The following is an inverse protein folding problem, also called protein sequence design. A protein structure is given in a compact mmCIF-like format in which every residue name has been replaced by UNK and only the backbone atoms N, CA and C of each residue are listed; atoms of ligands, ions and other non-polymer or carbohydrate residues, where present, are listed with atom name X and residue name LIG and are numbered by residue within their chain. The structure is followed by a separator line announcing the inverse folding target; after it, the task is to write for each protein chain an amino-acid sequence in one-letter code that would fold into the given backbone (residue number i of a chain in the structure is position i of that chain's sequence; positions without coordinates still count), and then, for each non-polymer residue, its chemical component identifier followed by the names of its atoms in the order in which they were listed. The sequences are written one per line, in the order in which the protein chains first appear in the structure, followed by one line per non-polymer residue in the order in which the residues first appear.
data_IF_154071041451
#
_entry.id   IF_154071041451
#
_cell.length_a   1.000
_cell.length_b   1.000
_cell.length_c   1.000
_cell.angle_alpha   90.00
_cell.angle_beta   90.00
_cell.angle_gamma   90.00
#
_symmetry.space_group_name_H-M   'P 1'
#
loop_
_entity.id
_entity.type
_entity.pdbx_description
1 polymer ?
#
# COMPACT_ATOMS: atom_id res chain seq x y z
N UNK A 1 14.26 -4.71 -32.33
CA UNK A 1 15.00 -4.90 -31.23
C UNK A 1 15.31 -3.33 -30.78
N UNK A 2 15.47 -2.29 -32.32
CA UNK A 2 15.60 -0.61 -32.21
C UNK A 2 14.43 -0.01 -32.01
N UNK A 3 13.52 -0.54 -32.13
CA UNK A 3 11.88 -0.26 -32.03
C UNK A 3 11.54 0.25 -30.16
N UNK A 4 12.19 -0.73 -29.96
CA UNK A 4 11.93 -0.40 -27.85
C UNK A 4 13.05 0.85 -27.46
N UNK A 5 14.24 0.56 -28.07
CA UNK A 5 15.37 1.63 -27.44
C UNK A 5 14.56 3.10 -28.17
N UNK A 6 14.27 3.32 -28.93
CA UNK A 6 13.76 4.49 -29.92
C UNK A 6 12.64 5.22 -28.77
N UNK A 7 11.33 4.09 -28.68
CA UNK A 7 10.54 4.82 -27.31
C UNK A 7 11.21 5.10 -25.89
N UNK A 8 11.99 4.45 -25.29
CA UNK A 8 12.98 4.89 -24.06
C UNK A 8 13.44 5.82 -24.24
N UNK A 9 14.19 6.81 -25.32
CA UNK A 9 15.33 7.68 -25.72
C UNK A 9 13.76 8.48 -25.69
N UNK A 10 13.29 8.74 -26.26
CA UNK A 10 11.77 9.88 -26.22
C UNK A 10 11.28 9.65 -25.08
N UNK A 11 10.75 9.03 -24.32
CA UNK A 11 10.62 9.10 -22.61
C UNK A 11 10.95 9.26 -21.88
N UNK A 12 12.25 9.10 -21.43
CA UNK A 12 13.86 10.06 -20.93
C UNK A 12 13.28 11.47 -21.09
N UNK A 13 13.24 11.62 -22.55
CA UNK A 13 13.62 13.38 -22.66
C UNK A 13 12.76 14.36 -22.36
N UNK A 14 11.42 13.66 -22.18
CA UNK A 14 9.92 13.81 -22.10
C UNK A 14 9.96 13.89 -20.28
N UNK A 15 10.35 12.76 -19.21
CA UNK A 15 10.28 13.12 -17.97
C UNK A 15 11.68 14.10 -17.16
N UNK A 16 12.81 14.25 -18.33
CA UNK A 16 14.08 15.40 -18.22
C UNK A 16 13.06 16.59 -17.67
N UNK A 17 12.13 17.15 -18.93
CA UNK A 17 11.93 18.67 -19.16
C UNK A 17 10.59 18.49 -18.27
N UNK A 18 9.97 17.72 -17.47
CA UNK A 18 8.85 17.38 -16.60
C UNK A 18 9.32 17.80 -14.65
N UNK A 19 10.53 17.46 -15.06
CA UNK A 19 11.33 17.46 -13.71
C UNK A 19 12.01 18.95 -13.60
N UNK A 20 12.42 19.32 -14.86
CA UNK A 20 12.93 20.58 -14.84
C UNK A 20 11.94 21.45 -14.42
N UNK A 21 10.44 21.28 -15.49
CA UNK A 21 9.49 22.31 -14.68
C UNK A 21 9.17 22.33 -13.43
N UNK A 22 8.80 21.71 -12.66
CA UNK A 22 8.67 21.01 -11.00
C UNK A 22 9.47 21.87 -10.21
N UNK A 23 11.02 22.05 -10.80
CA UNK A 23 11.93 22.85 -9.73
C UNK A 23 11.50 24.27 -9.88
N UNK A 24 11.09 24.42 -11.18
CA UNK A 24 10.99 26.07 -11.44
C UNK A 24 9.86 26.46 -10.16
N UNK A 25 8.87 25.54 -9.94
CA UNK A 25 7.61 26.03 -9.13
C UNK A 25 7.84 26.45 -7.92
N UNK A 26 8.85 25.92 -7.39
CA UNK A 26 9.07 25.89 -5.81
C UNK A 26 9.51 27.35 -5.61
N UNK A 27 9.42 28.49 -6.03
CA UNK A 27 10.42 29.84 -5.30
C UNK A 27 8.74 30.43 -4.98
N UNK A 28 7.69 30.33 -4.91
CA UNK A 28 6.28 30.76 -4.24
C UNK A 28 5.62 29.96 -3.41
N UNK A 29 6.28 30.14 -1.89
CA UNK A 29 5.63 30.79 -1.00
C UNK A 29 6.19 31.04 0.66
N UNK A 30 6.66 32.35 1.17
CA UNK A 30 7.17 32.08 2.44
C UNK A 30 6.33 33.67 3.16
N UNK A 31 4.97 33.20 3.40
CA UNK A 31 4.30 34.52 4.44
C UNK A 31 3.67 33.47 5.19
N UNK A 32 4.21 33.25 6.70
CA UNK A 32 3.55 34.10 7.87
C UNK A 32 2.37 34.24 7.84
N UNK A 33 1.60 33.51 8.97
CA UNK A 33 1.13 33.74 10.14
C UNK A 33 1.06 33.12 11.33
N UNK A 34 1.39 34.22 12.81
CA UNK A 34 1.05 33.35 14.07
C UNK A 34 -0.05 33.58 14.60
N UNK A 35 -0.75 32.98 14.94
CA UNK A 35 -1.90 33.44 16.32
C UNK A 35 -1.76 32.57 17.49
N UNK A 36 -1.37 32.73 18.68
CA UNK A 36 -1.29 32.77 20.30
C UNK A 36 -2.86 33.29 20.56
N UNK A 37 -3.71 31.95 21.04
CA UNK A 37 -4.72 32.52 21.46
C UNK A 37 -4.85 31.47 22.98
N UNK A 38 -4.29 32.56 24.28
CA UNK A 38 -4.61 32.13 25.57
C UNK A 38 -6.19 31.80 25.95
N UNK A 39 -6.90 30.85 26.57
CA UNK A 39 -7.84 31.00 27.64
C UNK A 39 -8.22 30.25 28.24
N UNK A 40 -7.78 30.82 29.48
CA UNK A 40 -7.72 30.22 31.01
C UNK A 40 -9.64 30.46 31.30
N UNK A 41 -10.38 29.73 32.13
CA UNK A 41 -11.11 29.23 33.05
C UNK A 41 -12.27 28.32 32.99
N UNK A 42 -12.54 27.54 34.01
CA UNK A 42 -12.73 27.96 35.23
C UNK A 42 -13.67 26.52 35.62
N UNK A 43 -13.15 26.13 37.26
CA UNK A 43 -13.46 25.50 38.15
C UNK A 43 -14.73 24.62 37.84
N UNK A 44 -15.41 23.62 38.09
CA UNK A 44 -16.35 22.67 39.07
C UNK A 44 -15.84 21.31 39.50
N UNK A 45 -15.53 21.07 40.86
CA UNK A 45 -15.38 19.76 40.89
C UNK A 45 -16.99 19.13 41.20
N UNK A 46 -17.11 17.69 40.89
CA UNK A 46 -17.87 16.69 41.49
C UNK A 46 -17.82 15.40 41.17
N UNK A 47 -17.11 14.89 42.51
CA UNK A 47 -17.02 13.42 42.96
C UNK A 47 -17.98 12.72 42.15
N UNK A 48 -17.90 11.65 41.39
CA UNK A 48 -18.65 10.25 41.57
C UNK A 48 -18.40 8.98 41.29
N UNK A 49 -17.25 8.55 41.87
CA UNK A 49 -16.92 7.08 42.17
C UNK A 49 -18.02 6.74 41.74
N UNK A 50 -17.65 5.92 40.94
CA UNK A 50 -18.76 4.25 39.96
C UNK A 50 -17.53 3.47 39.99
N UNK A 51 -17.36 2.50 40.77
CA UNK A 51 -17.07 1.36 40.92
C UNK A 51 -17.93 1.05 39.94
N UNK A 52 -17.79 0.88 38.05
CA UNK A 52 -18.02 0.28 37.11
C UNK A 52 -17.02 -1.00 36.88
N UNK A 53 -16.59 -1.53 37.59
CA UNK A 53 -15.42 -3.05 36.59
C UNK A 53 -16.21 -3.11 35.26
N UNK A 54 -16.18 -2.14 34.25
CA UNK A 54 -15.95 -2.23 32.86
C UNK A 54 -14.44 -2.61 32.51
N UNK A 55 -14.19 -3.89 32.96
CA UNK A 55 -12.94 -4.29 32.19
C UNK A 55 -13.34 -4.47 30.54
N UNK A 56 -12.86 -3.00 30.03
CA UNK A 56 -12.88 -3.09 28.72
C UNK A 56 -11.43 -3.63 28.31
N UNK A 57 -11.74 -4.97 28.09
CA UNK A 57 -10.73 -5.14 27.53
C UNK A 57 -10.13 -4.62 26.35
N UNK A 58 -9.15 -3.78 26.79
CA UNK A 58 -7.78 -2.86 25.61
C UNK A 58 -7.38 -4.52 25.14
N UNK A 59 -8.81 -4.40 23.80
CA UNK A 59 -8.68 -5.33 22.69
C UNK A 59 -7.90 -4.07 21.98
N UNK A 60 -6.56 -3.87 22.29
CA UNK A 60 -5.74 -3.27 21.07
C UNK A 60 -5.55 -4.17 20.14
N UNK A 61 -6.62 -3.43 19.22
CA UNK A 61 -7.11 -4.44 17.71
C UNK A 61 -5.55 -3.60 17.37
N UNK A 62 -5.04 -4.13 16.90
CA UNK A 62 -3.23 -3.11 15.76
C UNK A 62 -4.27 -2.83 15.06
N UNK A 63 -4.44 -1.82 14.59
CA UNK A 63 -4.99 -0.78 13.60
C UNK A 63 -3.42 -1.57 12.42
N UNK A 64 -3.96 -1.92 11.74
CA UNK A 64 -3.11 -2.29 10.24
C UNK A 64 -3.47 -1.32 9.34
N UNK A 65 -2.16 -0.54 9.15
CA UNK A 65 -2.37 0.29 8.30
C UNK A 65 -2.28 0.02 6.49
N UNK A 66 -3.61 -0.63 5.74
CA UNK A 66 -4.02 -0.70 4.46
C UNK A 66 -3.27 0.53 3.33
N UNK A 67 -2.13 -0.16 2.75
CA UNK A 67 -1.90 0.86 1.72
C UNK A 67 -2.31 -0.07 0.22
N UNK A 68 -2.31 0.78 -0.61
CA UNK A 68 -2.73 0.59 -2.12
C UNK A 68 -1.22 0.87 -3.33
N UNK A 69 -0.62 0.12 -3.65
CA UNK A 69 0.21 0.29 -4.76
C UNK A 69 -0.42 -0.20 -6.09
N UNK A 70 -0.36 1.38 -6.89
CA UNK A 70 -0.35 1.17 -8.64
C UNK A 70 1.02 0.93 -8.51
N UNK A 71 1.15 -0.27 -10.17
CA UNK A 71 2.24 -1.07 -10.38
C UNK A 71 1.90 -1.70 -11.50
N UNK A 72 2.90 -1.90 -12.55
CA UNK A 72 3.01 -2.50 -13.69
C UNK A 72 3.69 -4.18 -13.58
N UNK A 73 3.35 -4.73 -13.99
CA UNK A 73 3.95 -6.24 -14.04
C UNK A 73 5.35 -6.24 -14.87
N UNK A 74 6.38 -5.63 -14.61
CA UNK A 74 8.25 -5.99 -15.36
C UNK A 74 8.31 -7.67 -15.61
N UNK A 75 8.17 -8.69 -14.69
CA UNK A 75 8.48 -9.89 -15.10
C UNK A 75 7.31 -10.78 -14.31
N UNK A 76 7.07 -12.31 -14.72
CA UNK A 76 6.62 -13.01 -14.22
C UNK A 76 7.66 -14.67 -14.08
N UNK A 77 7.71 -15.08 -13.12
CA UNK A 77 8.52 -16.87 -12.75
C UNK A 77 7.53 -17.54 -12.38
N UNK A 78 7.53 -18.62 -12.44
CA UNK A 78 7.50 -19.66 -11.30
C UNK A 78 7.10 -19.33 -9.97
N UNK A 79 8.02 -18.66 -9.39
CA UNK A 79 8.48 -18.61 -8.05
C UNK A 79 7.92 -17.05 -7.54
N UNK A 80 7.97 -16.55 -8.45
CA UNK A 80 7.81 -14.72 -8.41
C UNK A 80 7.43 -13.95 -8.88
N UNK A 81 6.71 -12.57 -8.70
CA UNK A 81 6.32 -12.25 -10.08
C UNK A 81 7.19 -10.36 -9.37
N UNK A 82 7.60 -9.80 -10.29
CA UNK A 82 8.08 -7.98 -10.08
C UNK A 82 7.16 -7.52 -10.66
N UNK A 83 6.74 -6.34 -9.73
CA UNK A 83 5.84 -5.08 -10.38
C UNK A 83 6.63 -4.20 -10.21
N UNK A 84 6.82 -3.24 -11.33
CA UNK A 84 7.46 -1.68 -10.92
C UNK A 84 5.68 -0.55 -10.75
N UNK A 85 6.35 0.13 -9.57
CA UNK A 85 4.96 1.12 -9.46
C UNK A 85 5.94 2.04 -9.83
N UNK A 86 4.58 3.12 -10.24
CA UNK A 86 4.94 4.06 -10.64
C UNK A 86 5.70 5.37 -9.90
N UNK A 87 6.12 5.19 -8.91
CA UNK A 87 6.61 5.66 -8.30
C UNK A 87 8.55 5.55 -8.44
N UNK A 88 8.86 4.30 -8.86
CA UNK A 88 9.58 3.86 -9.27
C UNK A 88 10.86 3.35 -8.10
N UNK A 89 10.12 2.63 -7.43
CA UNK A 89 10.15 1.31 -6.95
C UNK A 89 9.69 -0.22 -7.43
N UNK A 90 10.21 -1.26 -6.60
CA UNK A 90 9.56 -2.51 -7.08
C UNK A 90 9.46 -3.36 -6.11
N UNK A 91 7.85 -3.49 -6.40
CA UNK A 91 7.45 -4.59 -5.51
C UNK A 91 7.22 -5.81 -6.15
N UNK A 92 7.75 -6.75 -4.96
CA UNK A 92 8.27 -8.21 -5.44
C UNK A 92 7.34 -9.29 -4.64
N UNK A 93 6.73 -9.83 -5.28
CA UNK A 93 5.32 -11.08 -4.95
C UNK A 93 5.61 -12.12 -5.09
N UNK A 94 6.53 -12.81 -4.20
CA UNK A 94 6.57 -14.45 -4.29
C UNK A 94 6.36 -15.30 -2.42
N UNK A 95 6.84 -16.50 -2.75
CA UNK A 95 6.75 -17.19 -1.64
C UNK A 95 5.26 -17.34 -1.89
N UNK A 96 4.91 -17.71 -0.65
CA UNK A 96 3.30 -18.40 -0.20
C UNK A 96 1.80 -17.30 -0.68
N UNK A 97 2.18 -16.45 -0.45
CA UNK A 97 0.89 -15.30 -1.38
C UNK A 97 1.47 -15.24 -2.73
N UNK A 98 1.90 -15.68 -3.31
CA UNK A 98 2.53 -15.65 -4.79
C UNK A 98 1.99 -17.60 -5.47
N UNK A 99 2.36 -18.32 -4.58
CA UNK A 99 1.84 -19.53 -4.87
C UNK A 99 -0.07 -19.75 -4.45
N UNK A 100 -0.53 -19.05 -3.58
CA UNK A 100 -1.40 -19.01 -3.42
C UNK A 100 -2.18 -18.66 -4.41
N UNK A 101 -2.11 -17.25 -4.92
CA UNK A 101 -2.65 -16.72 -6.21
C UNK A 101 -2.78 -17.18 -7.06
N UNK A 102 -1.90 -18.08 -7.92
CA UNK A 102 -1.59 -18.41 -9.04
C UNK A 102 -2.59 -20.13 -8.75
N UNK A 103 -2.41 -20.50 -7.58
CA UNK A 103 -3.71 -21.99 -6.98
C UNK A 103 -5.18 -21.30 -6.73
N UNK A 104 -5.48 -20.52 -7.10
CA UNK A 104 -7.02 -19.64 -7.01
C UNK A 104 -6.73 -19.04 -8.54
N UNK A 105 -6.19 -19.61 -9.29
CA UNK A 105 -6.41 -18.85 -10.37
C UNK A 105 -5.98 -17.60 -11.01
N UNK A 106 -5.17 -16.72 -10.12
CA UNK A 106 -4.75 -15.54 -10.44
C UNK A 106 -3.78 -15.58 -11.68
N UNK A 107 -4.52 -14.70 -12.79
CA UNK A 107 -3.01 -14.23 -13.83
C UNK A 107 -2.82 -13.13 -14.58
N UNK A 108 -2.27 -12.58 -14.85
CA UNK A 108 -1.16 -11.48 -15.46
C UNK A 108 -0.45 -11.51 -16.33
N UNK A 109 0.05 -10.67 -16.69
CA UNK A 109 1.20 -10.44 -18.43
C UNK A 109 2.26 -10.00 -18.02
N UNK A 110 3.34 -9.61 -18.77
CA UNK A 110 4.00 -8.61 -18.52
C UNK A 110 3.82 -7.01 -19.00
N UNK A 111 3.41 -6.23 -18.59
CA UNK A 111 2.66 -4.84 -18.62
C UNK A 111 1.58 -4.78 -18.06
N UNK A 112 0.75 -5.89 -17.71
CA UNK A 112 -0.70 -5.88 -17.12
C UNK A 112 -0.03 -4.39 -15.71
N UNK A 113 -1.42 -3.89 -15.92
CA UNK A 113 -1.46 -2.95 -14.28
C UNK A 113 -2.37 -3.81 -13.29
N UNK A 114 -1.68 -3.38 -12.43
CA UNK A 114 -2.09 -4.37 -11.07
C UNK A 114 -2.17 -2.97 -9.88
N UNK A 115 -3.15 -2.96 -9.07
CA UNK A 115 -3.71 -2.50 -8.00
C UNK A 115 -3.11 -3.50 -6.58
N UNK A 116 -1.78 -3.29 -6.36
CA UNK A 116 -1.41 -4.13 -4.88
C UNK A 116 -1.99 -3.71 -3.50
N UNK A 117 -3.04 -4.11 -2.74
CA UNK A 117 -3.16 -3.73 -1.36
C UNK A 117 -2.38 -4.39 -0.32
N UNK A 118 -1.89 -3.83 0.40
CA UNK A 118 -0.93 -4.48 1.93
C UNK A 118 -0.12 -3.75 2.72
N UNK A 119 0.36 -4.07 3.46
CA UNK A 119 0.69 -3.31 4.60
C UNK A 119 2.09 -3.45 5.19
N UNK A 120 2.86 -2.69 5.31
CA UNK A 120 3.89 -2.74 6.21
C UNK A 120 4.44 -3.49 7.36
N UNK A 121 5.09 -4.47 7.35
CA UNK A 121 5.29 -5.24 8.62
C UNK A 121 6.74 -5.61 8.63
N UNK A 122 7.74 -5.57 9.98
CA UNK A 122 9.10 -5.64 10.13
C UNK A 122 9.68 -5.02 8.87
N UNK A 123 9.67 -4.15 8.04
CA UNK A 123 10.46 -3.80 7.07
C UNK A 123 9.93 -4.51 6.09
N UNK A 124 9.17 -5.48 5.73
CA UNK A 124 8.56 -5.70 4.90
C UNK A 124 7.24 -5.72 4.06
N UNK A 125 6.96 -5.81 3.20
CA UNK A 125 5.64 -5.29 2.20
C UNK A 125 4.65 -6.47 2.09
N UNK A 126 3.81 -7.17 3.16
CA UNK A 126 2.56 -8.02 3.05
C UNK A 126 1.84 -7.60 2.18
N UNK A 127 1.71 -7.86 1.17
CA UNK A 127 0.43 -8.32 0.10
C UNK A 127 -0.79 -9.33 0.63
N UNK A 128 -1.97 -8.15 0.64
CA UNK A 128 -3.17 -9.15 0.54
C UNK A 128 -4.07 -9.19 -0.39
N UNK A 129 -4.02 -7.86 -0.99
CA UNK A 129 -4.68 -8.34 -2.61
C UNK A 129 -4.11 -7.85 -3.48
N UNK A 130 -4.58 -8.58 -4.91
CA UNK A 130 -3.86 -8.10 -5.89
C UNK A 130 -5.10 -7.60 -7.16
N UNK A 131 -5.25 -6.56 -7.32
CA UNK A 131 -6.32 -6.21 -8.29
C UNK A 131 -5.95 -6.00 -10.19
N UNK A 132 -5.94 -7.08 -10.88
CA UNK A 132 -5.16 -6.72 -12.37
C UNK A 132 -6.43 -5.84 -12.86
N UNK A 133 -5.89 -4.18 -13.21
CA UNK A 133 -6.99 -3.85 -13.31
C UNK A 133 -7.11 -4.09 -15.32
N UNK A 134 -6.37 -4.61 -16.10
CA UNK A 134 -6.28 -4.80 -17.00
C UNK A 134 -6.85 -5.62 -17.71
N UNK A 135 -6.99 -6.73 -16.72
CA UNK A 135 -8.26 -8.06 -16.85
C UNK A 135 -9.34 -8.02 -16.72
N UNK A 136 -9.45 -7.39 -15.64
CA UNK A 136 -10.34 -7.29 -14.35
C UNK A 136 -10.56 -8.07 -13.08
N UNK A 137 -9.63 -9.13 -12.90
CA UNK A 137 -9.52 -10.15 -12.11
C UNK A 137 -8.51 -9.47 -10.58
N UNK A 138 -9.56 -9.67 -9.08
CA UNK A 138 -9.33 -9.49 -7.93
C UNK A 138 -8.66 -10.90 -7.49
N UNK A 139 -7.66 -10.56 -6.63
CA UNK A 139 -7.48 -11.94 -5.66
C UNK A 139 -6.98 -11.78 -4.64
N UNK A 140 -7.72 -11.58 -3.41
CA UNK A 140 -7.94 -11.50 -2.17
C UNK A 140 -7.01 -12.53 -1.18
N UNK A 141 -5.83 -12.19 -0.96
CA UNK A 141 -4.70 -13.00 -0.48
C UNK A 141 -4.69 -13.38 1.04
N UNK A 142 -5.06 -12.59 1.71
CA UNK A 142 -4.96 -11.93 3.58
C UNK A 142 -6.53 -11.30 3.65
N UNK A 143 -7.02 -11.52 4.87
CA UNK A 143 -8.28 -11.25 5.15
C UNK A 143 -8.00 -9.29 5.70
N UNK A 144 -9.07 -8.84 6.02
CA UNK A 144 -8.29 -7.31 6.68
C UNK A 144 -8.31 -7.43 7.89
N UNK A 145 -7.98 -7.77 8.57
CA UNK A 145 -6.85 -8.29 9.97
C UNK A 145 -5.64 -8.73 9.51
N UNK A 146 -5.27 -8.77 8.27
CA UNK A 146 -4.10 -9.10 7.76
C UNK A 146 -4.00 -10.68 8.04
N UNK A 147 -4.51 -11.69 8.43
CA UNK A 147 -4.58 -12.63 8.71
C UNK A 147 -4.44 -13.69 6.70
N UNK A 148 -3.72 -14.10 6.86
CA UNK A 148 -3.51 -14.86 5.25
C UNK A 148 -5.08 -16.37 5.09
N UNK A 149 -5.38 -15.74 3.87
CA UNK A 149 -6.11 -17.19 3.04
C UNK A 149 -5.93 -18.09 3.44
N UNK A 150 -4.70 -18.79 3.20
CA UNK A 150 -4.23 -20.19 3.52
C UNK A 150 -4.00 -20.71 4.77
N UNK A 151 -3.71 -19.53 5.98
CA UNK A 151 -3.96 -20.50 7.55
C UNK A 151 -5.19 -20.73 7.68
N UNK A 152 -6.32 -20.72 7.31
CA UNK A 152 -7.51 -21.21 7.59
C UNK A 152 -7.46 -22.85 7.38
N UNK A 153 -7.05 -23.49 6.52
CA UNK A 153 -6.93 -24.90 6.10
C UNK A 153 -6.23 -25.94 6.92
N UNK A 154 -5.95 -25.36 7.96
CA UNK A 154 -5.14 -26.51 8.55
C UNK A 154 -5.51 -26.40 10.37
N UNK A 155 -7.01 -26.40 10.78
CA UNK A 155 -7.80 -25.90 11.97
C UNK A 155 -8.98 -26.95 12.25
N UNK A 156 -8.63 -28.25 12.04
CA UNK A 156 -10.17 -29.23 12.15
C UNK A 156 -9.80 -30.15 12.63
N UNK A 157 -9.40 -31.05 13.82
CA UNK A 157 -9.03 -31.87 14.07
C UNK A 157 -10.24 -32.08 15.62
#
# INVERSE_FOLDING_TARGET
MFKKIFLSIVFAALCSVLIYGAINRTSAKTESDGGRGDNLDRERVSEIETDRDGQTADDATTVIEWRTLKATVDSITETEMVLHTASGGDVLVEGRPWSYAVEMGFTAEVGDVINVSGYDEDDEFKIGVLDNITSGQQMEIRSSDGSPMWAGRGGGK
#
